data_IF_086792425843
#
_entry.id   IF_086792425843
#
_cell.length_a   1.000
_cell.length_b   1.000
_cell.length_c   1.000
_cell.angle_alpha   90.00
_cell.angle_beta   90.00
_cell.angle_gamma   90.00
#
_symmetry.space_group_name_H-M   'P 1'
#
loop_
_entity.id
_entity.type
_entity.pdbx_description
1 polymer ?
#
# COMPACT_ATOMS: atom_id res chain seq x y z
N UNK A 1 -25.86 -30.56 -29.75
CA UNK A 1 -26.37 -29.87 -28.39
C UNK A 1 -24.91 -30.33 -27.96
N UNK A 2 -24.26 -31.20 -27.45
CA UNK A 2 -23.32 -31.46 -26.30
C UNK A 2 -22.29 -30.54 -27.07
N UNK A 3 -21.74 -30.32 -28.32
CA UNK A 3 -20.49 -29.38 -28.83
C UNK A 3 -20.79 -28.14 -28.29
N UNK A 4 -22.04 -27.65 -28.34
CA UNK A 4 -22.08 -26.29 -28.38
C UNK A 4 -22.29 -25.82 -26.27
N UNK A 5 -22.63 -26.85 -25.81
CA UNK A 5 -22.44 -26.50 -24.18
C UNK A 5 -20.50 -26.65 -23.76
N UNK A 6 -20.23 -27.49 -24.48
CA UNK A 6 -18.66 -27.71 -24.16
C UNK A 6 -17.92 -26.10 -24.88
N UNK A 7 -18.34 -25.64 -25.86
CA UNK A 7 -17.68 -24.52 -26.09
C UNK A 7 -18.34 -23.12 -25.44
N UNK A 8 -19.32 -23.36 -25.10
CA UNK A 8 -19.84 -22.41 -24.19
C UNK A 8 -19.45 -22.14 -22.52
N UNK A 9 -18.83 -23.45 -22.26
CA UNK A 9 -18.06 -23.37 -21.09
C UNK A 9 -16.50 -23.12 -21.62
N UNK A 10 -16.12 -23.29 -22.03
CA UNK A 10 -14.51 -22.86 -22.56
C UNK A 10 -14.44 -21.89 -22.95
N UNK A 11 -15.75 -20.70 -23.23
CA UNK A 11 -15.66 -19.48 -23.29
C UNK A 11 -15.35 -18.98 -22.37
N UNK A 12 -16.72 -19.39 -20.70
CA UNK A 12 -16.54 -18.97 -19.25
C UNK A 12 -15.06 -19.01 -19.00
N UNK A 13 -13.74 -19.79 -19.37
CA UNK A 13 -12.90 -19.71 -18.88
C UNK A 13 -11.36 -19.25 -19.70
N UNK A 14 -12.21 -17.56 -19.64
CA UNK A 14 -11.22 -16.79 -20.01
C UNK A 14 -10.41 -16.09 -18.59
N UNK A 15 -9.43 -16.90 -18.02
CA UNK A 15 -8.98 -17.08 -16.85
C UNK A 15 -8.21 -15.55 -17.07
N UNK A 16 -8.91 -14.49 -16.93
CA UNK A 16 -8.27 -12.85 -16.68
C UNK A 16 -7.35 -13.01 -15.79
N UNK A 17 -5.87 -13.34 -15.49
CA UNK A 17 -5.11 -13.33 -14.34
C UNK A 17 -4.92 -12.18 -13.56
N UNK A 18 -6.10 -12.50 -12.86
CA UNK A 18 -5.72 -11.00 -11.77
C UNK A 18 -5.26 -11.71 -10.64
N UNK A 19 -4.08 -10.71 -10.43
CA UNK A 19 -2.94 -10.99 -9.28
C UNK A 19 -3.64 -10.06 -8.22
N UNK A 20 -4.31 -11.31 -7.66
CA UNK A 20 -4.80 -10.83 -6.40
C UNK A 20 -4.32 -12.02 -5.09
N UNK A 21 -3.80 -10.83 -4.09
CA UNK A 21 -2.82 -11.65 -3.17
C UNK A 21 -3.28 -11.18 -2.01
N UNK A 22 -2.82 -12.16 -1.16
CA UNK A 22 -3.14 -11.58 0.58
C UNK A 22 -1.71 -11.86 0.78
N UNK A 23 -1.44 -11.10 2.11
CA UNK A 23 -0.23 -10.84 3.01
C UNK A 23 -0.03 -10.60 4.10
N UNK A 24 0.45 -11.92 4.66
CA UNK A 24 0.72 -11.56 6.51
C UNK A 24 2.12 -11.40 6.66
N UNK A 25 2.22 -10.08 7.34
CA UNK A 25 3.17 -9.76 7.65
C UNK A 25 3.81 -9.63 9.48
N UNK A 26 4.63 -9.88 9.97
CA UNK A 26 5.10 -9.70 10.79
C UNK A 26 6.08 -8.57 11.58
N UNK A 27 5.34 -7.50 11.77
CA UNK A 27 6.65 -6.68 12.00
C UNK A 27 7.36 -6.29 13.35
N UNK A 28 8.33 -6.75 12.98
CA UNK A 28 9.25 -6.52 13.74
C UNK A 28 10.18 -5.06 14.40
N UNK A 29 9.77 -4.04 13.71
CA UNK A 29 10.24 -2.85 13.89
C UNK A 29 10.31 -2.64 15.19
N UNK A 30 10.99 -1.26 15.59
CA UNK A 30 11.02 -0.99 16.91
C UNK A 30 9.60 0.06 17.41
N UNK A 31 8.95 -0.92 18.54
CA UNK A 31 7.62 -0.14 19.25
C UNK A 31 6.59 -0.90 18.64
N UNK A 32 6.97 -2.38 17.41
CA UNK A 32 5.88 -3.12 16.93
C UNK A 32 6.22 -4.35 17.72
N UNK A 33 5.65 -5.60 16.76
CA UNK A 33 5.54 -6.76 17.23
C UNK A 33 3.97 -7.33 17.55
N UNK A 34 3.51 -7.30 15.95
CA UNK A 34 2.37 -7.09 15.95
C UNK A 34 1.83 -7.90 14.24
N UNK A 35 0.93 -8.38 14.16
CA UNK A 35 0.68 -8.99 12.89
C UNK A 35 -0.15 -7.68 11.91
N UNK A 36 0.10 -7.89 10.53
CA UNK A 36 -0.52 -6.74 9.24
C UNK A 36 -0.97 -7.96 8.30
N UNK A 37 -2.27 -7.56 8.22
CA UNK A 37 -2.32 -8.83 6.55
C UNK A 37 -2.76 -7.45 5.54
N UNK A 38 -2.26 -7.65 4.34
CA UNK A 38 -2.69 -7.00 3.50
C UNK A 38 -3.77 -7.60 2.48
N UNK A 39 -4.23 -7.08 2.16
CA UNK A 39 -4.99 -7.70 0.73
C UNK A 39 -5.20 -6.80 -0.73
N UNK A 40 -4.32 -7.42 -1.65
CA UNK A 40 -4.22 -6.30 -2.76
C UNK A 40 -4.26 -7.20 -3.64
N UNK A 41 -4.87 -6.54 -4.95
CA UNK A 41 -4.99 -6.74 -6.46
C UNK A 41 -4.05 -6.00 -7.57
N UNK A 42 -3.59 -6.04 -8.26
CA UNK A 42 -3.21 -5.69 -9.60
C UNK A 42 -4.18 -6.24 -10.84
N UNK A 43 -4.90 -5.11 -11.63
CA UNK A 43 -5.37 -6.11 -12.83
C UNK A 43 -5.37 -4.71 -13.64
N UNK A 44 -4.13 -5.31 -14.62
CA UNK A 44 -4.21 -4.73 -15.79
C UNK A 44 -5.71 -4.98 -17.07
N UNK A 45 -5.56 -4.11 -17.96
CA UNK A 45 -6.75 -3.84 -19.35
C UNK A 45 -6.53 -3.20 -20.51
N UNK A 46 -7.55 -3.45 -20.66
CA UNK A 46 -7.52 -2.81 -22.43
C UNK A 46 -6.88 -0.97 -21.99
N UNK A 47 -7.13 -0.70 -21.47
CA UNK A 47 -7.88 0.39 -21.19
C UNK A 47 -7.05 1.57 -20.17
N UNK A 48 -6.15 0.40 -19.27
CA UNK A 48 -5.05 1.01 -18.18
C UNK A 48 -5.13 -0.18 -17.56
N UNK A 49 -4.84 0.09 -16.39
CA UNK A 49 -5.03 -0.82 -15.16
C UNK A 49 -5.97 -0.61 -13.69
N UNK A 50 -6.10 -1.23 -12.69
CA UNK A 50 -6.37 -0.93 -11.29
C UNK A 50 -5.55 -1.47 -10.61
N UNK A 51 -5.49 -0.57 -9.26
CA UNK A 51 -4.56 -1.57 -8.51
C UNK A 51 -5.28 -0.80 -7.09
N UNK A 52 -5.00 -1.67 -6.05
CA UNK A 52 -5.78 -1.27 -4.92
C UNK A 52 -4.75 -2.31 -4.00
N UNK A 53 -4.89 -1.70 -2.58
CA UNK A 53 -4.46 -2.63 -1.19
C UNK A 53 -5.36 -2.32 -0.36
N UNK A 54 -5.19 -3.00 0.77
CA UNK A 54 -6.17 -3.09 1.78
C UNK A 54 -5.01 -3.32 3.00
N UNK A 55 -5.05 -2.75 3.67
CA UNK A 55 -4.01 -3.31 5.39
C UNK A 55 -4.56 -3.48 6.71
N UNK A 56 -4.94 -4.18 7.72
CA UNK A 56 -5.23 -4.17 8.64
C UNK A 56 -4.35 -4.56 9.61
N UNK A 57 -3.51 -3.90 10.61
CA UNK A 57 -2.79 -3.90 11.66
C UNK A 57 -3.40 -4.54 12.70
N UNK A 58 -2.84 -5.41 13.22
CA UNK A 58 -3.41 -6.44 14.55
C UNK A 58 -3.05 -6.08 15.77
N UNK A 59 -2.27 -4.66 16.16
CA UNK A 59 -1.87 -4.53 17.35
C UNK A 59 -1.64 -3.41 17.69
N UNK A 60 -0.49 -2.98 18.83
CA UNK A 60 -0.32 -1.77 19.38
C UNK A 60 -1.44 -1.35 20.01
N UNK A 61 -0.93 -0.72 21.47
CA UNK A 61 -2.06 0.29 22.34
C UNK A 61 -2.86 -0.88 22.77
N UNK A 62 -3.04 -1.59 23.21
CA UNK A 62 -3.99 -2.62 23.85
C UNK A 62 -5.39 -2.53 22.61
N UNK A 63 -5.18 -2.89 21.91
CA UNK A 63 -6.86 -3.48 21.31
C UNK A 63 -6.51 -4.80 20.83
N UNK A 64 -6.23 -5.28 22.11
CA UNK A 64 -6.24 -6.83 22.07
C UNK A 64 -7.63 -7.69 20.34
N UNK A 65 -7.30 -8.10 19.80
CA UNK A 65 -8.36 -8.65 19.30
C UNK A 65 -9.47 -8.31 18.18
N UNK A 66 -8.80 -7.10 17.42
CA UNK A 66 -9.08 -6.37 17.01
C UNK A 66 -8.57 -5.33 15.95
N UNK A 67 -8.24 -5.14 14.44
CA UNK A 67 -7.69 -4.19 14.10
C UNK A 67 -7.51 -2.94 14.38
N UNK A 68 -5.87 -2.91 14.82
CA UNK A 68 -6.16 -1.28 15.18
C UNK A 68 -5.56 -0.25 14.20
N UNK A 69 -5.55 -0.26 12.95
CA UNK A 69 -5.18 0.21 11.85
C UNK A 69 -6.37 -0.92 10.56
N UNK A 70 -6.77 0.24 10.06
CA UNK A 70 -7.55 -0.37 8.52
C UNK A 70 -6.82 0.99 7.81
N UNK A 71 -5.93 0.83 6.45
CA UNK A 71 -5.75 1.72 5.44
C UNK A 71 -6.05 1.23 4.50
N UNK A 72 -6.21 2.13 3.24
CA UNK A 72 -6.31 1.41 1.99
C UNK A 72 -6.22 2.22 1.02
N UNK A 73 -5.64 1.93 -0.30
CA UNK A 73 -5.53 3.06 -1.65
C UNK A 73 -5.94 1.97 -2.93
N UNK A 74 -6.60 3.02 -3.52
CA UNK A 74 -7.46 2.37 -4.86
C UNK A 74 -6.79 3.30 -5.88
N UNK A 75 -6.32 2.94 -6.80
CA UNK A 75 -6.11 3.78 -8.12
C UNK A 75 -6.71 3.05 -9.54
N UNK A 76 -6.73 4.09 -10.41
CA UNK A 76 -6.65 3.73 -11.78
C UNK A 76 -5.96 4.55 -12.82
N UNK A 77 -5.22 3.97 -13.27
CA UNK A 77 -4.10 4.05 -14.54
C UNK A 77 -5.20 4.31 -15.65
N UNK A 78 -5.41 5.33 -16.67
CA UNK A 78 -6.04 5.18 -17.87
C UNK A 78 -4.65 5.68 -18.58
N UNK A 79 -4.82 4.74 -19.39
CA UNK A 79 -3.40 4.63 -20.83
C UNK A 79 -3.82 5.77 -21.55
N UNK A 80 -2.92 6.65 -22.03
CA UNK A 80 -2.92 7.77 -23.28
C UNK A 80 -2.48 7.07 -24.45
N UNK A 81 -3.54 6.61 -25.05
CA UNK A 81 -2.99 6.29 -26.81
C UNK A 81 -2.09 4.94 -26.62
N UNK A 82 -1.18 4.95 -27.50
CA UNK A 82 0.27 3.94 -27.26
C UNK A 82 1.65 4.08 -26.91
N UNK A 83 1.26 5.40 -26.01
CA UNK A 83 2.54 6.36 -25.28
C UNK A 83 2.58 5.45 -23.82
N UNK A 84 4.08 5.55 -23.40
CA UNK A 84 4.11 5.13 -22.02
C UNK A 84 3.72 5.98 -20.67
N UNK A 85 2.99 6.60 -21.51
CA UNK A 85 2.15 7.98 -20.41
C UNK A 85 0.65 7.23 -20.01
N UNK A 86 0.32 7.35 -18.82
CA UNK A 86 -1.30 7.40 -18.49
C UNK A 86 -1.61 8.18 -17.39
N UNK A 87 -3.17 8.63 -16.98
CA UNK A 87 -3.50 9.65 -16.50
C UNK A 87 -4.10 8.75 -15.02
N UNK A 88 -3.15 9.28 -14.28
CA UNK A 88 -3.41 8.26 -12.85
C UNK A 88 -4.78 9.29 -11.88
N UNK A 89 -5.37 8.36 -11.19
CA UNK A 89 -6.64 8.84 -10.48
C UNK A 89 -6.12 7.83 -9.22
N UNK A 90 -6.01 8.11 -7.81
CA UNK A 90 -6.11 7.52 -6.95
C UNK A 90 -6.97 8.07 -5.31
N UNK A 91 -7.33 7.19 -4.79
CA UNK A 91 -7.65 7.51 -3.72
C UNK A 91 -7.33 6.87 -1.94
N UNK A 92 -6.58 7.35 -1.38
CA UNK A 92 -6.33 7.28 0.12
C UNK A 92 -6.94 7.33 1.29
N UNK A 93 -7.56 6.45 2.24
CA UNK A 93 -7.94 6.44 3.69
C UNK A 93 -8.04 5.38 4.43
N UNK A 94 -8.17 5.84 5.41
CA UNK A 94 -8.50 4.76 6.68
C UNK A 94 -8.73 5.15 8.11
N UNK A 95 -8.78 3.97 8.86
CA UNK A 95 -8.94 4.43 10.59
C UNK A 95 -8.44 4.13 10.84
N UNK A 96 -8.06 4.74 12.44
CA UNK A 96 -7.00 4.19 13.39
C UNK A 96 -7.92 4.14 14.33
N UNK A 97 -8.26 3.07 15.55
CA UNK A 97 -8.87 2.84 16.81
C UNK A 97 -7.84 2.42 17.72
N UNK A 98 -7.91 3.13 19.03
CA UNK A 98 -7.24 2.44 20.48
C UNK A 98 -8.61 2.45 21.11
N UNK A 99 -8.27 1.72 22.84
CA UNK A 99 -8.86 1.59 23.60
C UNK A 99 -9.20 2.71 23.86
N UNK A 100 -10.37 3.68 24.66
CA UNK A 100 -10.32 4.36 25.27
C UNK A 100 -9.31 4.62 26.80
N UNK A 101 -8.49 5.69 26.58
CA UNK A 101 -7.61 5.54 28.02
C UNK A 101 -8.14 6.22 29.02
N UNK A 102 -9.33 6.70 29.01
CA UNK A 102 -10.39 6.77 30.92
C UNK A 102 -11.79 7.38 30.43
N UNK A 103 -12.58 6.81 30.92
CA UNK A 103 -12.91 5.64 32.07
C UNK A 103 -12.65 4.23 30.74
N UNK A 104 -11.44 3.25 31.47
CA UNK A 104 -11.65 2.06 30.39
C UNK A 104 -12.90 1.22 30.69
N UNK A 105 -14.13 2.10 29.94
CA UNK A 105 -14.96 1.03 29.42
C UNK A 105 -15.02 -0.23 28.99
N UNK A 106 -15.49 -1.73 29.20
CA UNK A 106 -14.88 -2.23 28.28
C UNK A 106 -15.78 -2.50 27.35
N UNK A 107 -15.05 -2.13 25.74
CA UNK A 107 -15.50 -2.18 24.52
C UNK A 107 -15.92 -0.72 24.29
N UNK A 108 -15.33 -0.01 24.71
CA UNK A 108 -15.00 1.40 24.37
C UNK A 108 -13.82 1.86 23.53
N UNK A 109 -13.66 2.37 22.43
CA UNK A 109 -12.78 2.45 21.39
C UNK A 109 -12.96 4.01 21.59
N UNK A 110 -11.63 5.01 21.41
CA UNK A 110 -11.49 5.87 20.67
C UNK A 110 -10.57 5.68 19.40
N UNK A 111 -11.26 6.25 18.21
CA UNK A 111 -10.52 6.80 16.63
C UNK A 111 -10.57 7.51 15.86
N UNK A 112 -9.70 7.77 14.94
CA UNK A 112 -10.35 8.80 14.11
C UNK A 112 -9.44 8.60 12.57
N UNK A 113 -9.98 8.96 11.57
CA UNK A 113 -10.01 8.54 10.43
C UNK A 113 -8.50 9.00 9.85
N UNK A 114 -7.82 8.31 9.08
CA UNK A 114 -6.75 8.71 8.44
C UNK A 114 -6.81 9.51 7.31
N UNK A 115 -6.13 10.77 7.59
CA UNK A 115 -6.59 11.79 5.98
C UNK A 115 -6.78 11.26 4.80
N UNK A 116 -7.82 11.51 4.39
CA UNK A 116 -8.18 11.06 3.10
C UNK A 116 -7.61 11.60 2.24
N UNK A 117 -7.03 11.36 0.95
CA UNK A 117 -6.18 12.08 -0.07
C UNK A 117 -6.86 11.35 -1.54
N UNK A 118 -7.44 12.91 -2.25
CA UNK A 118 -7.28 12.37 -3.45
C UNK A 118 -5.93 12.82 -4.23
N UNK A 119 -4.92 11.99 -5.03
CA UNK A 119 -4.05 11.64 -6.39
C UNK A 119 -4.58 12.15 -7.33
N UNK A 120 -4.09 12.89 -7.95
CA UNK A 120 -4.19 12.38 -9.78
C UNK A 120 -3.26 13.35 -10.07
N UNK A 121 -2.78 12.55 -11.76
CA UNK A 121 -1.27 13.06 -12.31
C UNK A 121 -1.15 12.10 -13.60
N UNK A 122 0.23 12.16 -14.15
CA UNK A 122 0.69 11.26 -15.14
C UNK A 122 1.85 10.03 -14.18
N UNK A 123 1.11 8.80 -14.77
CA UNK A 123 2.38 7.88 -14.72
C UNK A 123 2.75 7.48 -15.65
N UNK A 124 3.91 7.69 -15.58
CA UNK A 124 4.79 7.02 -17.05
C UNK A 124 5.90 5.58 -16.54
N UNK A 125 5.46 4.01 -17.58
CA UNK A 125 5.48 2.99 -17.18
C UNK A 125 6.13 2.50 -18.35
N UNK A 126 7.10 1.61 -17.76
CA UNK A 126 8.15 1.37 -18.55
C UNK A 126 8.10 -0.49 -18.46
N UNK A 127 7.86 -1.53 -19.14
CA UNK A 127 8.41 -3.09 -18.93
C UNK A 127 9.30 -3.28 -19.77
N UNK A 128 9.62 -4.28 -19.12
CA UNK A 128 10.62 -5.19 -20.43
C UNK A 128 9.33 -6.76 -21.14
N UNK A 129 10.09 -6.95 -22.67
CA UNK A 129 9.19 -6.89 -22.85
C UNK A 129 8.86 -8.42 -22.84
N UNK A 130 9.73 -8.98 -21.64
CA UNK A 130 9.38 -10.75 -21.25
C UNK A 130 8.57 -9.97 -19.54
N UNK A 131 8.34 -9.23 -19.82
CA UNK A 131 7.89 -8.63 -17.94
C UNK A 131 8.70 -9.26 -17.22
N UNK A 132 9.77 -9.53 -17.30
CA UNK A 132 11.03 -9.88 -16.04
C UNK A 132 10.48 -8.57 -15.40
N UNK A 133 11.43 -7.21 -15.67
CA UNK A 133 11.62 -6.37 -14.67
C UNK A 133 10.19 -5.19 -15.41
N UNK A 134 9.68 -4.58 -14.25
CA UNK A 134 9.22 -3.17 -14.92
C UNK A 134 9.52 -2.09 -14.02
N UNK A 135 9.35 -0.75 -14.22
CA UNK A 135 9.05 0.65 -13.26
C UNK A 135 7.91 1.50 -14.22
N UNK A 136 7.13 1.86 -12.59
CA UNK A 136 6.16 3.13 -13.29
C UNK A 136 6.95 4.30 -12.31
N UNK A 137 6.66 5.69 -12.50
CA UNK A 137 7.17 6.94 -12.14
C UNK A 137 5.96 7.80 -12.44
N UNK A 138 5.52 7.90 -11.15
CA UNK A 138 4.24 9.07 -11.13
C UNK A 138 4.50 10.58 -10.25
N UNK A 139 4.18 11.29 -11.17
CA UNK A 139 4.56 12.92 -10.74
C UNK A 139 2.55 12.96 -10.25
N UNK A 140 2.13 13.40 -9.17
CA UNK A 140 0.66 13.34 -8.75
C UNK A 140 1.02 14.85 -8.04
N UNK A 141 -0.29 15.66 -8.22
CA UNK A 141 -1.08 16.64 -7.70
C UNK A 141 -1.56 15.73 -6.42
N UNK A 142 -1.47 16.08 -5.25
CA UNK A 142 -2.54 15.59 -3.24
C UNK A 142 -2.88 16.30 -3.01
N UNK A 143 -4.43 16.07 -3.23
CA UNK A 143 -4.91 16.73 -2.31
C UNK A 143 -5.85 15.98 -0.93
N UNK A 144 -5.28 16.44 0.46
CA UNK A 144 -5.72 15.87 1.53
C UNK A 144 -6.67 16.43 2.23
N UNK A 145 -7.79 16.19 2.89
CA UNK A 145 -8.89 15.94 3.45
C UNK A 145 -8.49 16.08 4.94
N UNK A 146 -9.09 17.49 5.56
CA UNK A 146 -8.92 17.45 7.11
C UNK A 146 -7.46 17.84 7.59
N UNK A 147 -6.58 18.65 6.51
CA UNK A 147 -4.78 18.42 7.29
C UNK A 147 -5.77 19.59 8.54
N UNK A 148 -4.84 19.65 9.55
CA UNK A 148 -4.49 20.20 10.43
C UNK A 148 -4.11 21.88 10.07
N UNK A 149 -3.40 21.97 9.31
CA UNK A 149 -2.55 23.36 8.56
C UNK A 149 -3.37 23.87 7.37
N UNK A 150 -4.93 23.12 7.18
CA UNK A 150 -5.43 24.45 5.94
C UNK A 150 -4.62 24.27 4.85
N UNK A 151 -4.15 23.11 4.22
CA UNK A 151 -2.95 23.24 3.68
C UNK A 151 -3.47 22.11 2.62
N UNK A 152 -4.70 21.74 2.24
CA UNK A 152 -4.98 20.47 1.65
C UNK A 152 -4.24 20.04 0.38
N UNK A 153 -3.79 21.39 -0.48
CA UNK A 153 -2.90 20.96 -2.10
C UNK A 153 -1.31 20.83 -1.89
N UNK A 154 -1.01 19.59 -2.26
CA UNK A 154 0.13 19.19 -2.12
C UNK A 154 0.53 18.46 -3.35
N UNK A 155 1.69 17.90 -3.85
CA UNK A 155 2.22 17.15 -4.68
C UNK A 155 3.08 15.46 -4.07
N UNK A 156 3.11 14.73 -4.83
CA UNK A 156 3.49 13.27 -4.95
C UNK A 156 4.45 12.83 -5.55
N UNK A 157 5.35 12.16 -5.47
CA UNK A 157 6.26 11.66 -6.49
C UNK A 157 6.27 10.01 -6.17
N UNK A 158 6.28 9.23 -7.13
CA UNK A 158 6.01 7.79 -6.68
C UNK A 158 6.81 6.71 -7.52
N UNK A 159 7.49 6.70 -7.06
CA UNK A 159 7.97 5.17 -8.01
C UNK A 159 7.72 3.62 -7.66
N UNK A 160 7.15 3.22 -8.30
CA UNK A 160 7.02 1.72 -8.40
C UNK A 160 8.02 0.63 -9.06
N UNK A 161 8.33 -0.86 -8.72
CA UNK A 161 9.04 -1.36 -9.29
C UNK A 161 8.95 -3.07 -9.03
N UNK A 162 9.12 -3.83 -10.29
CA UNK A 162 9.74 -4.73 -9.94
C UNK A 162 10.55 -5.70 -10.45
N UNK A 163 10.68 -6.76 -10.42
CA UNK A 163 11.92 -7.57 -10.64
C UNK A 163 12.20 -8.88 -10.15
N UNK A 164 11.51 -9.33 -11.22
CA UNK A 164 11.40 -11.15 -11.24
C UNK A 164 13.13 -12.07 -11.25
N UNK A 165 13.38 -12.32 -10.87
CA UNK A 165 15.12 -13.08 -11.40
C UNK A 165 15.15 -14.43 -10.55
N UNK A 166 16.34 -15.50 -10.99
CA UNK A 166 16.06 -16.73 -10.42
C UNK A 166 15.44 -17.71 -10.95
N UNK A 167 14.90 -17.23 -12.48
CA UNK A 167 14.07 -18.15 -12.86
C UNK A 167 12.31 -17.67 -12.65
N UNK A 168 11.95 -17.07 -12.10
CA UNK A 168 10.91 -16.46 -11.24
C UNK A 168 10.75 -17.08 -10.11
N UNK A 169 11.51 -17.29 -9.36
CA UNK A 169 11.84 -17.94 -7.57
C UNK A 169 11.62 -16.94 -7.27
N UNK A 170 12.91 -16.02 -7.61
CA UNK A 170 12.38 -14.43 -6.45
C UNK A 170 12.40 -13.15 -7.38
N UNK A 171 11.42 -12.67 -6.86
CA UNK A 171 10.42 -11.32 -6.78
C UNK A 171 11.00 -9.85 -6.17
N UNK A 172 11.55 -9.01 -6.20
CA UNK A 172 11.99 -7.82 -5.74
C UNK A 172 10.44 -6.93 -6.18
N UNK A 173 9.99 -6.59 -5.70
CA UNK A 173 9.09 -5.46 -5.93
C UNK A 173 9.01 -4.17 -4.36
N UNK A 174 8.42 -3.04 -4.27
CA UNK A 174 8.32 -1.92 -3.78
C UNK A 174 7.64 -0.90 -4.38
N UNK A 175 7.44 0.58 -3.84
CA UNK A 175 7.58 1.58 -3.94
C UNK A 175 8.42 2.21 -3.12
N UNK A 176 8.09 3.37 -3.85
CA UNK A 176 9.21 5.01 -3.01
C UNK A 176 8.44 5.64 -2.99
N UNK A 177 7.47 6.58 -1.76
CA UNK A 177 6.74 7.83 -2.26
C UNK A 177 7.10 8.86 -1.40
N UNK A 178 7.54 9.69 -2.02
CA UNK A 178 8.00 11.34 -1.74
C UNK A 178 7.02 12.71 -1.54
N UNK A 179 6.55 12.83 -0.49
CA UNK A 179 5.52 14.06 -0.85
C UNK A 179 5.42 15.38 0.35
N UNK A 180 5.05 16.43 0.31
CA UNK A 180 4.57 17.36 0.73
C UNK A 180 3.65 17.24 1.41
N UNK A 181 3.54 17.12 2.77
CA UNK A 181 2.35 17.64 3.87
C UNK A 181 2.86 18.57 4.83
N UNK A 182 2.44 19.23 5.60
CA UNK A 182 2.64 19.83 7.24
C UNK A 182 1.87 18.84 8.05
N UNK A 183 2.96 18.41 8.69
CA UNK A 183 2.01 17.57 9.34
C UNK A 183 2.68 17.43 11.43
N UNK A 184 1.89 17.28 11.98
CA UNK A 184 2.80 17.62 13.79
C UNK A 184 2.89 16.40 13.77
N UNK A 185 4.50 15.97 14.63
CA UNK A 185 4.90 15.06 14.88
C UNK A 185 5.31 15.24 16.48
N UNK A 186 5.23 14.09 17.40
CA UNK A 186 5.40 14.32 19.06
C UNK A 186 6.80 13.41 18.68
N UNK A 187 7.47 13.91 19.78
CA UNK A 187 8.99 13.10 19.97
C UNK A 187 9.09 12.29 21.08
N UNK A 188 7.93 12.69 22.00
CA UNK A 188 7.62 12.20 23.52
C UNK A 188 6.61 10.77 23.83
N UNK A 189 6.23 10.80 22.15
CA UNK A 189 4.57 9.80 22.68
C UNK A 189 3.20 10.76 23.32
N UNK A 190 3.95 11.70 24.12
CA UNK A 190 2.57 12.73 25.26
C UNK A 190 2.52 13.91 24.20
N UNK A 191 2.88 14.32 23.06
CA UNK A 191 2.09 15.49 22.13
C UNK A 191 2.59 17.01 23.13
N UNK A 192 3.73 16.65 23.74
CA UNK A 192 4.01 18.27 24.23
C UNK A 192 5.65 18.89 23.76
N UNK A 193 5.64 18.24 22.70
CA UNK A 193 6.57 18.51 21.66
C UNK A 193 6.77 18.53 20.14
N UNK A 194 5.57 19.01 19.86
CA UNK A 194 5.13 18.72 18.28
C UNK A 194 6.35 19.70 17.45
N UNK A 195 6.80 18.89 16.69
CA UNK A 195 7.28 19.78 15.33
C UNK A 195 6.78 19.56 13.82
N UNK A 196 6.56 20.73 13.58
CA UNK A 196 6.27 20.43 11.92
C UNK A 196 7.65 20.54 10.95
N UNK A 197 6.56 18.84 10.67
CA UNK A 197 7.45 18.36 8.87
C UNK A 197 7.11 18.78 7.69
N UNK A 198 7.28 19.08 6.92
CA UNK A 198 7.11 19.18 5.80
C UNK A 198 7.35 18.43 4.47
N UNK A 199 8.18 17.69 4.89
CA UNK A 199 8.25 16.61 3.98
C UNK A 199 7.95 14.85 4.57
N UNK A 200 7.50 14.56 3.80
CA UNK A 200 7.88 12.89 4.18
C UNK A 200 8.25 11.86 3.21
N UNK A 201 9.38 10.90 3.26
CA UNK A 201 9.05 9.89 2.70
C UNK A 201 8.83 8.45 3.16
N UNK A 202 8.10 7.56 2.23
CA UNK A 202 8.42 6.34 3.00
C UNK A 202 8.48 5.41 1.20
N UNK A 203 9.25 4.27 1.84
CA UNK A 203 9.15 3.25 0.42
C UNK A 203 9.35 1.68 1.17
N UNK A 204 8.61 0.98 0.81
CA UNK A 204 8.79 -0.55 0.97
C UNK A 204 8.86 -1.34 0.12
N UNK A 205 10.40 -2.14 -0.16
CA UNK A 205 10.91 -2.74 -0.77
C UNK A 205 10.58 -4.09 -0.05
N UNK A 206 10.03 -4.95 -0.79
CA UNK A 206 9.74 -6.52 -0.50
C UNK A 206 10.93 -7.60 -1.44
N UNK A 207 10.77 -8.24 -0.65
CA UNK A 207 11.85 -9.89 -1.36
C UNK A 207 11.44 -10.88 -1.04
N UNK A 208 10.28 -11.68 -2.00
CA UNK A 208 9.69 -12.52 -2.03
C UNK A 208 10.78 -14.10 -3.01
N UNK A 209 10.57 -14.97 -2.20
CA UNK A 209 10.82 -15.78 -2.58
C UNK A 209 9.71 -17.01 -2.54
N UNK A 210 9.08 -17.15 -4.26
CA UNK A 210 8.04 -18.36 -4.83
C UNK A 210 8.48 -19.51 -4.17
N UNK A 211 8.20 -20.26 -3.48
CA UNK A 211 7.83 -21.65 -3.55
C UNK A 211 6.75 -22.80 -4.52
N UNK A 212 5.84 -22.14 -4.58
CA UNK A 212 4.95 -22.61 -5.55
C UNK A 212 4.47 -21.21 -6.29
N UNK A 213 3.47 -21.38 -7.36
CA UNK A 213 3.17 -20.34 -7.97
C UNK A 213 1.97 -19.03 -7.29
N UNK A 214 1.78 -19.83 -6.37
CA UNK A 214 0.68 -19.40 -5.16
C UNK A 214 1.08 -19.03 -4.32
N UNK A 215 2.59 -19.54 -3.57
CA UNK A 215 2.56 -19.58 -2.02
C UNK A 215 4.20 -19.30 -2.02
N UNK A 216 4.10 -17.71 -1.36
CA UNK A 216 5.52 -16.92 -1.44
C UNK A 216 5.64 -16.79 0.41
N UNK A 217 7.30 -16.83 0.30
CA UNK A 217 7.08 -16.10 1.69
C UNK A 217 8.58 -15.38 1.74
N UNK A 218 8.77 -14.01 2.40
CA UNK A 218 9.86 -12.63 2.27
C UNK A 218 9.51 -11.94 3.51
N UNK A 219 10.33 -10.95 3.00
CA UNK A 219 10.02 -9.80 3.97
C UNK A 219 10.14 -8.38 3.16
N UNK A 220 9.24 -7.47 3.77
CA UNK A 220 8.79 -6.22 3.46
C UNK A 220 9.74 -5.09 4.33
N UNK A 221 10.37 -4.27 3.91
CA UNK A 221 10.70 -3.24 5.18
C UNK A 221 10.51 -1.70 4.17
N UNK A 222 9.61 -1.23 5.62
CA UNK A 222 9.10 0.19 5.57
C UNK A 222 10.59 0.79 6.12
N UNK A 223 10.84 1.71 5.10
CA UNK A 223 12.16 2.61 5.32
C UNK A 223 11.10 4.40 5.06
N UNK A 224 10.99 4.76 6.17
CA UNK A 224 10.63 6.00 6.41
C UNK A 224 11.14 7.15 6.96
N UNK A 225 10.64 8.39 6.61
CA UNK A 225 11.71 9.54 7.07
C UNK A 225 9.75 10.39 7.55
N UNK A 226 9.96 11.27 8.91
CA UNK A 226 9.08 12.29 9.09
C UNK A 226 7.57 11.38 9.10
N UNK A 227 7.04 10.15 8.81
CA UNK A 227 6.04 9.32 8.38
C UNK A 227 5.18 8.69 9.95
N UNK A 228 3.75 9.55 9.82
CA UNK A 228 2.73 8.11 10.49
C UNK A 228 3.21 9.11 12.26
N UNK A 229 3.32 10.72 12.12
CA UNK A 229 3.82 10.98 13.42
C UNK A 229 5.11 10.81 13.57
N UNK A 230 5.92 10.10 13.52
CA UNK A 230 6.86 9.72 14.16
C UNK A 230 8.08 10.52 13.20
N UNK A 231 9.08 11.30 13.95
CA UNK A 231 10.13 12.60 13.66
C UNK A 231 11.70 11.48 13.18
N UNK A 232 12.07 12.27 12.27
CA UNK A 232 13.18 11.54 11.78
C UNK A 232 13.30 10.42 10.54
N UNK A 233 14.19 9.38 10.87
CA UNK A 233 14.46 8.07 9.67
C UNK A 233 14.14 6.62 10.60
N UNK A 234 13.44 6.13 9.44
CA UNK A 234 13.00 4.73 10.22
C UNK A 234 13.49 3.63 9.34
N UNK A 235 13.65 2.42 10.17
CA UNK A 235 13.50 1.17 9.31
C UNK A 235 12.76 0.54 9.90
N UNK A 236 11.78 -0.39 9.20
CA UNK A 236 11.21 -1.49 9.98
C UNK A 236 10.94 -2.73 9.49
N UNK A 237 11.46 -3.64 9.76
CA UNK A 237 11.66 -5.00 8.49
C UNK A 237 10.05 -5.72 9.03
N UNK A 238 9.83 -6.59 8.61
CA UNK A 238 8.69 -7.41 8.78
C UNK A 238 8.99 -9.05 8.10
N UNK A 239 8.96 -9.96 8.48
CA UNK A 239 8.94 -11.40 7.93
C UNK A 239 7.29 -11.75 7.53
N UNK A 240 7.26 -12.57 6.17
CA UNK A 240 5.52 -12.27 5.60
C UNK A 240 5.54 -13.75 4.71
N UNK A 241 4.49 -13.78 4.69
CA UNK A 241 3.93 -14.92 4.28
C UNK A 241 2.95 -14.70 3.26
N UNK A 242 2.57 -14.85 1.50
CA UNK A 242 2.18 -14.42 0.44
C UNK A 242 1.23 -15.37 -0.42
N UNK A 243 0.11 -15.29 -0.49
CA UNK A 243 -0.54 -16.55 -1.20
C UNK A 243 -1.74 -15.54 -2.49
N UNK A 244 -1.19 -16.30 -3.38
CA UNK A 244 -2.02 -15.65 -4.51
C UNK A 244 -2.69 -16.44 -5.18
N UNK A 245 -4.01 -16.03 -5.27
CA UNK A 245 -5.29 -16.62 -5.98
C UNK A 245 -5.42 -17.17 -7.48
#
# INVERSE_FOLDING_TARGET
MKKLVLACIAFLITFVAFSQNVQLHYDMGNGRGYLTSTVEMFRPDKTGNTFFFIDFDYGGNDVAKAPSLSYFEIARCFKLGKSPFSWHVEYNGGLFQKYAEAPKVPGTYEGHSISNAWLTGVDYSWNAQDFSKGISLKVLYKNIANTPDDKPNNFQLTAVWYLNFAKGKMRFNGFADFWKETHTVSNDGFQRNFQSKKYIFLAEPQLWYNFTPKFAAGSEIEISNNFAGNPGFMINPSASLKYTF
#
